data_IF_208500053292
#
_entry.id   IF_208500053292
#
_cell.length_a   1.000
_cell.length_b   1.000
_cell.length_c   1.000
_cell.angle_alpha   90.00
_cell.angle_beta   90.00
_cell.angle_gamma   90.00
#
_symmetry.space_group_name_H-M   'P 1'
#
loop_
_entity.id
_entity.type
_entity.pdbx_description
1 polymer ?
#
# COMPACT_ATOMS: atom_id res chain seq x y z
N UNK A 1 -43.01 29.89 -56.74
CA UNK A 1 -42.57 31.40 -57.40
C UNK A 1 -41.82 32.37 -55.99
N UNK A 2 -40.61 32.16 -56.31
CA UNK A 2 -39.64 33.17 -55.11
C UNK A 2 -38.68 31.75 -54.78
N UNK A 3 -37.65 32.13 -54.82
CA UNK A 3 -36.35 32.58 -55.30
C UNK A 3 -34.84 32.35 -54.50
N UNK A 4 -34.37 31.33 -55.14
CA UNK A 4 -33.18 31.19 -54.57
C UNK A 4 -32.24 32.29 -54.68
N UNK A 5 -31.30 32.79 -53.99
CA UNK A 5 -30.24 33.65 -53.55
C UNK A 5 -28.85 32.35 -53.03
N UNK A 6 -28.08 32.73 -53.97
CA UNK A 6 -26.86 31.64 -53.66
C UNK A 6 -25.65 32.75 -53.24
N UNK A 7 -25.27 32.87 -52.03
CA UNK A 7 -24.09 33.81 -51.83
C UNK A 7 -22.72 32.39 -51.67
N UNK A 8 -21.68 32.76 -52.09
CA UNK A 8 -20.41 31.93 -52.53
C UNK A 8 -19.77 32.86 -51.11
N UNK A 9 -19.25 32.14 -50.09
CA UNK A 9 -18.46 32.51 -49.41
C UNK A 9 -17.27 32.41 -49.78
N UNK A 10 -16.24 32.96 -50.22
CA UNK A 10 -14.28 32.83 -50.37
C UNK A 10 -13.59 32.02 -48.88
N UNK A 11 -13.58 31.40 -48.70
CA UNK A 11 -12.68 31.22 -47.56
C UNK A 11 -11.11 31.44 -47.82
N UNK A 12 -10.83 32.74 -47.18
CA UNK A 12 -9.40 32.89 -46.76
C UNK A 12 -8.84 32.23 -45.92
N UNK A 13 -7.45 31.24 -46.26
CA UNK A 13 -6.93 30.16 -45.75
C UNK A 13 -5.62 31.15 -44.93
N UNK A 14 -5.87 31.57 -43.82
CA UNK A 14 -5.02 32.26 -42.65
C UNK A 14 -3.95 30.93 -42.15
N UNK A 15 -2.77 30.92 -42.75
CA UNK A 15 -2.27 30.14 -42.39
C UNK A 15 -1.29 30.45 -41.14
N UNK A 16 -1.99 29.62 -40.11
CA UNK A 16 -1.02 30.26 -38.79
C UNK A 16 0.49 29.70 -38.33
N UNK A 17 1.53 30.09 -38.19
CA UNK A 17 2.42 29.69 -37.89
C UNK A 17 2.98 29.04 -37.07
N UNK A 18 2.76 27.78 -36.78
CA UNK A 18 3.23 27.03 -35.27
C UNK A 18 4.66 27.26 -35.30
N UNK A 19 4.59 28.32 -33.90
CA UNK A 19 5.52 28.66 -33.29
C UNK A 19 5.78 27.24 -32.52
N UNK A 20 6.62 26.33 -32.75
CA UNK A 20 7.16 25.12 -31.62
C UNK A 20 8.09 26.03 -30.13
N UNK A 21 6.89 26.15 -29.28
CA UNK A 21 7.64 26.22 -28.05
C UNK A 21 8.25 24.88 -27.72
N UNK A 22 9.54 24.81 -27.71
CA UNK A 22 10.26 23.91 -26.96
C UNK A 22 9.84 24.22 -25.75
N UNK A 23 8.88 22.90 -25.37
CA UNK A 23 8.79 22.79 -23.69
C UNK A 23 10.35 22.50 -23.41
N UNK A 24 11.25 23.39 -22.46
CA UNK A 24 12.14 23.24 -22.00
C UNK A 24 11.09 22.32 -20.14
N UNK A 25 11.80 20.47 -20.99
CA UNK A 25 11.10 19.64 -20.05
C UNK A 25 12.46 20.27 -18.66
N UNK A 26 11.94 20.87 -17.53
CA UNK A 26 13.05 21.38 -16.45
C UNK A 26 13.33 20.13 -15.81
N UNK A 27 14.92 19.83 -15.84
CA UNK A 27 15.69 18.83 -15.18
C UNK A 27 15.36 18.95 -13.89
N UNK A 28 14.47 18.03 -12.94
CA UNK A 28 14.32 17.70 -12.19
C UNK A 28 15.30 17.34 -10.85
N UNK A 29 16.74 18.10 -11.26
CA UNK A 29 17.53 17.98 -10.35
C UNK A 29 17.09 17.45 -8.84
N UNK A 30 17.58 16.10 -8.41
CA UNK A 30 17.71 15.59 -7.40
C UNK A 30 18.48 16.54 -6.27
N UNK A 31 16.95 17.53 -5.71
CA UNK A 31 17.97 18.77 -4.47
C UNK A 31 18.45 17.84 -3.17
N UNK A 32 19.45 17.05 -3.12
CA UNK A 32 19.07 16.27 -1.58
C UNK A 32 18.77 17.64 -0.61
N UNK A 33 17.88 16.97 0.08
CA UNK A 33 17.12 18.26 1.27
C UNK A 33 18.06 18.25 2.30
N UNK A 34 18.54 19.27 2.44
CA UNK A 34 19.00 19.49 4.13
C UNK A 34 18.54 19.27 5.27
N UNK A 35 19.15 18.31 5.84
CA UNK A 35 19.30 17.55 7.01
C UNK A 35 17.70 18.23 8.01
N UNK A 36 16.94 17.28 8.47
CA UNK A 36 16.07 18.20 9.48
C UNK A 36 17.08 18.23 10.31
N UNK A 37 16.90 19.11 11.52
CA UNK A 37 17.62 19.70 12.44
C UNK A 37 16.89 18.96 13.24
N UNK A 38 16.70 18.35 14.37
CA UNK A 38 16.07 17.72 15.76
C UNK A 38 17.44 17.91 16.71
N UNK A 39 17.64 18.98 17.53
CA UNK A 39 18.24 19.06 18.61
C UNK A 39 17.47 19.20 19.58
N UNK A 40 16.10 19.58 19.53
CA UNK A 40 15.29 19.76 20.34
C UNK A 40 14.74 21.27 20.71
N UNK A 41 15.09 21.75 20.32
CA UNK A 41 15.02 23.17 19.24
C UNK A 41 13.58 23.44 18.65
N UNK A 42 12.70 24.26 19.76
CA UNK A 42 11.43 24.70 18.58
C UNK A 42 11.67 26.33 18.43
N UNK A 43 12.14 26.51 16.77
CA UNK A 43 12.23 27.77 16.55
C UNK A 43 10.29 28.35 16.34
N UNK A 44 11.39 30.01 16.63
CA UNK A 44 9.63 30.82 16.21
C UNK A 44 8.86 30.94 16.94
N UNK A 45 7.72 31.29 16.69
CA UNK A 45 6.55 32.04 17.63
C UNK A 45 6.01 30.21 18.63
N UNK A 46 5.82 30.49 19.99
CA UNK A 46 4.62 29.51 20.40
C UNK A 46 3.42 29.99 20.80
N UNK A 47 3.10 29.21 20.41
CA UNK A 47 3.00 27.75 19.78
C UNK A 47 3.30 28.43 18.57
N UNK A 48 4.31 26.67 18.06
CA UNK A 48 4.47 26.44 16.42
C UNK A 48 3.29 25.71 16.16
N UNK A 49 2.84 26.19 15.18
CA UNK A 49 1.47 25.47 14.27
C UNK A 49 1.79 24.65 13.37
N UNK A 50 1.61 23.40 12.98
CA UNK A 50 1.95 22.15 12.63
C UNK A 50 1.10 22.30 11.83
N UNK A 51 0.96 21.88 10.28
CA UNK A 51 -0.34 20.87 9.32
C UNK A 51 0.06 19.62 8.75
N UNK A 52 -1.04 18.25 9.31
CA UNK A 52 -0.62 17.58 8.91
C UNK A 52 -2.14 16.85 8.44
N UNK A 53 -1.42 16.11 6.99
CA UNK A 53 -2.35 15.54 6.15
C UNK A 53 -2.60 13.66 6.67
N UNK A 54 -3.78 13.80 6.48
CA UNK A 54 -3.85 12.17 6.95
C UNK A 54 -5.35 11.72 5.81
N UNK A 55 -4.85 10.28 5.41
CA UNK A 55 -5.98 9.25 4.51
C UNK A 55 -6.82 9.19 5.93
N UNK A 56 -7.78 9.14 4.67
CA UNK A 56 -9.38 8.83 5.72
C UNK A 56 -9.55 7.35 6.16
N UNK A 57 -8.54 6.38 6.03
CA UNK A 57 -8.74 5.14 6.73
C UNK A 57 -9.93 4.96 7.19
N UNK A 58 -9.92 3.81 8.00
CA UNK A 58 -11.24 3.47 8.58
C UNK A 58 -11.97 4.22 9.74
N UNK A 59 -12.98 4.64 10.13
CA UNK A 59 -13.54 5.22 10.72
C UNK A 59 -13.29 5.56 11.93
N UNK A 60 -12.73 3.86 12.78
CA UNK A 60 -12.12 3.45 13.56
C UNK A 60 -10.48 4.43 13.87
N UNK A 61 -10.02 4.48 12.93
CA UNK A 61 -8.61 4.48 12.84
C UNK A 61 -8.70 6.44 12.88
N UNK A 62 -9.37 6.91 11.45
CA UNK A 62 -9.45 8.29 11.88
C UNK A 62 -10.17 9.10 13.10
N UNK A 63 -11.30 8.74 13.92
CA UNK A 63 -11.67 8.86 15.41
C UNK A 63 -10.01 8.49 16.45
N UNK A 64 -9.31 8.25 16.31
CA UNK A 64 -8.46 7.43 16.85
C UNK A 64 -7.06 8.83 17.17
N UNK A 65 -7.08 8.63 15.14
CA UNK A 65 -6.22 9.76 15.43
C UNK A 65 -6.59 10.93 15.84
N UNK A 66 -7.56 11.66 15.63
CA UNK A 66 -8.31 12.63 15.87
C UNK A 66 -8.52 13.11 17.65
N UNK A 67 -8.32 12.03 18.35
CA UNK A 67 -8.33 11.48 19.72
C UNK A 67 -6.41 11.58 20.13
N UNK A 68 -5.63 11.35 19.81
CA UNK A 68 -4.09 11.48 19.28
C UNK A 68 -4.25 12.99 19.55
N UNK A 69 -4.66 13.81 18.33
CA UNK A 69 -4.49 14.97 18.28
C UNK A 69 -5.27 16.36 19.34
N UNK A 70 -5.78 15.81 19.89
CA UNK A 70 -6.88 16.94 20.46
C UNK A 70 -5.55 16.38 21.70
N UNK A 71 -5.22 15.05 22.53
CA UNK A 71 -4.87 14.83 23.87
C UNK A 71 -3.72 15.91 23.78
N UNK A 72 -2.49 15.84 22.42
CA UNK A 72 -1.48 15.76 22.32
C UNK A 72 -1.68 17.38 22.43
N UNK A 73 -2.79 18.23 21.62
CA UNK A 73 -2.31 19.72 21.84
C UNK A 73 -3.42 20.27 23.70
N UNK A 74 -3.81 19.37 23.95
CA UNK A 74 -4.11 19.82 25.47
C UNK A 74 -3.00 19.20 26.27
N UNK A 75 -2.33 18.53 26.26
CA UNK A 75 -1.33 18.42 27.09
C UNK A 75 0.23 19.76 27.15
N UNK A 76 0.25 19.89 26.07
CA UNK A 76 1.24 20.64 25.98
C UNK A 76 0.63 22.49 24.93
N UNK A 77 1.99 23.33 25.24
CA UNK A 77 1.73 24.66 24.78
C UNK A 77 2.48 25.24 23.76
N UNK A 78 3.27 24.26 23.56
CA UNK A 78 4.64 24.56 22.79
C UNK A 78 4.04 24.36 20.90
N UNK A 79 3.46 23.08 20.74
CA UNK A 79 2.63 23.22 19.51
C UNK A 79 1.59 23.07 19.14
N UNK A 80 1.14 23.26 18.27
CA UNK A 80 -0.39 23.13 17.49
C UNK A 80 -0.48 22.36 16.29
N UNK A 81 -1.17 21.42 16.48
CA UNK A 81 -1.49 20.18 15.15
C UNK A 81 -2.52 20.90 14.94
N UNK A 82 -2.35 21.37 13.19
CA UNK A 82 -4.09 21.45 12.58
C UNK A 82 -4.01 19.71 12.12
N UNK A 83 -4.96 18.74 11.99
CA UNK A 83 -5.12 17.79 11.02
C UNK A 83 -6.13 18.25 10.17
N UNK A 84 -5.82 17.23 8.81
CA UNK A 84 -6.68 17.76 7.54
C UNK A 84 -6.61 16.21 7.25
N UNK A 85 -8.24 16.04 7.63
CA UNK A 85 -8.39 14.80 6.93
C UNK A 85 -8.70 14.89 5.25
N UNK A 86 -8.02 13.85 4.56
CA UNK A 86 -8.42 13.59 3.12
C UNK A 86 -8.84 12.47 2.32
N UNK A 87 -10.10 12.26 1.76
CA UNK A 87 -10.42 11.21 1.52
C UNK A 87 -9.60 10.19 0.52
N UNK A 88 -9.71 8.78 0.58
CA UNK A 88 -8.21 7.90 0.41
C UNK A 88 -8.65 8.28 -1.04
N UNK A 89 -10.06 8.16 -1.83
CA UNK A 89 -9.96 7.88 -3.23
C UNK A 89 -9.63 10.05 -3.54
N UNK A 90 -8.34 9.40 -4.22
CA UNK A 90 -8.19 10.85 -4.58
C UNK A 90 -6.84 10.89 -3.87
N UNK A 91 -6.26 10.47 -3.08
CA UNK A 91 -5.53 11.09 -2.07
C UNK A 91 -4.16 11.08 -2.56
N UNK A 92 -3.36 10.30 -3.22
CA UNK A 92 -2.24 9.99 -3.88
C UNK A 92 -2.00 11.75 -4.65
N UNK A 93 -3.04 11.37 -5.95
CA UNK A 93 -3.36 12.45 -6.68
C UNK A 93 -3.44 14.07 -6.12
N UNK A 94 -4.03 14.26 -5.04
CA UNK A 94 -3.74 15.44 -4.14
C UNK A 94 -2.54 15.48 -3.65
N UNK A 95 -1.88 14.70 -2.98
CA UNK A 95 -0.26 14.59 -2.66
C UNK A 95 0.26 14.77 -3.58
N UNK A 96 0.05 13.92 -5.02
CA UNK A 96 1.17 14.80 -6.02
C UNK A 96 1.09 16.31 -6.74
N UNK A 97 -0.11 16.39 -6.46
CA UNK A 97 -0.71 17.94 -6.83
C UNK A 97 -0.02 18.93 -5.94
N UNK A 98 -0.34 18.97 -4.72
CA UNK A 98 0.52 19.41 -3.76
C UNK A 98 2.08 19.45 -3.64
N UNK A 99 2.34 18.38 -4.16
CA UNK A 99 4.44 18.25 -4.25
C UNK A 99 4.82 19.08 -5.68
N UNK A 100 4.16 18.86 -6.68
CA UNK A 100 3.99 19.84 -7.40
C UNK A 100 4.39 21.41 -7.65
N UNK A 101 3.19 22.07 -6.78
CA UNK A 101 3.36 22.82 -6.33
C UNK A 101 3.82 23.35 -5.16
N UNK A 102 4.39 22.50 -4.43
CA UNK A 102 5.37 23.33 -3.28
C UNK A 102 4.11 23.38 -1.76
N UNK A 103 3.02 22.86 -2.09
CA UNK A 103 1.84 23.30 -1.05
C UNK A 103 1.59 21.79 -0.04
N UNK A 104 2.75 21.18 0.17
CA UNK A 104 2.92 19.88 0.89
C UNK A 104 2.42 20.13 2.62
N UNK A 105 1.53 19.60 3.55
CA UNK A 105 1.57 19.84 4.95
C UNK A 105 3.33 19.74 5.32
N UNK A 106 3.39 19.95 7.00
CA UNK A 106 4.40 19.42 7.73
C UNK A 106 4.73 18.29 7.80
N UNK A 107 3.68 17.86 8.64
CA UNK A 107 3.92 15.90 8.53
C UNK A 107 2.72 16.10 7.58
N UNK A 108 3.12 14.62 6.03
CA UNK A 108 2.81 13.86 5.95
C UNK A 108 2.06 12.08 5.94
N UNK A 109 1.12 11.73 5.99
CA UNK A 109 1.04 10.35 6.18
C UNK A 109 0.75 9.62 4.37
N UNK A 110 1.61 8.72 4.00
CA UNK A 110 1.49 7.88 2.94
C UNK A 110 1.49 6.38 2.56
N UNK A 111 0.80 6.38 1.63
CA UNK A 111 1.46 4.44 1.35
C UNK A 111 2.61 4.64 1.16
N UNK A 112 3.21 3.57 2.53
CA UNK A 112 5.13 3.43 2.49
C UNK A 112 5.71 2.95 0.94
N UNK A 113 5.54 3.04 0.11
CA UNK A 113 6.15 2.41 -1.48
C UNK A 113 6.02 3.79 -1.99
N UNK A 114 5.12 4.62 -1.59
CA UNK A 114 5.67 6.02 -2.18
C UNK A 114 6.32 6.56 -1.94
N UNK A 115 7.45 6.26 -0.37
CA UNK A 115 8.55 6.81 0.41
C UNK A 115 9.50 7.04 -1.12
N UNK A 116 10.22 6.49 -1.71
CA UNK A 116 11.10 6.49 -2.32
C UNK A 116 11.09 7.22 -3.47
N UNK A 117 9.71 7.96 -4.05
CA UNK A 117 9.43 8.59 -4.93
C UNK A 117 9.85 9.91 -4.68
N UNK A 118 9.02 10.16 -2.89
CA UNK A 118 9.33 11.51 -2.37
C UNK A 118 10.37 11.44 -2.04
N UNK A 119 11.19 10.82 -1.34
CA UNK A 119 12.21 11.12 -0.72
C UNK A 119 13.73 11.44 -2.06
N UNK A 120 13.20 10.89 -3.44
CA UNK A 120 14.27 10.67 -4.53
C UNK A 120 13.64 12.16 -5.45
N UNK A 121 12.66 12.58 -5.24
CA UNK A 121 12.22 13.72 -5.83
C UNK A 121 12.32 15.40 -4.42
N UNK A 122 13.19 15.07 -3.50
CA UNK A 122 13.09 15.80 -2.88
C UNK A 122 11.96 16.70 -2.11
N UNK A 123 11.03 15.66 -1.85
CA UNK A 123 9.60 16.17 -1.13
C UNK A 123 9.69 15.40 -0.12
N UNK A 124 10.54 15.01 1.17
CA UNK A 124 10.90 14.34 2.34
C UNK A 124 12.04 15.08 2.54
N UNK A 125 11.78 14.84 4.02
CA UNK A 125 13.51 15.28 4.84
C UNK A 125 14.25 13.84 5.42
N UNK A 126 14.90 13.88 5.59
CA UNK A 126 15.44 12.72 6.16
C UNK A 126 15.42 12.79 7.53
N UNK A 127 15.18 11.57 8.51
CA UNK A 127 14.60 12.02 10.14
C UNK A 127 15.98 11.23 10.74
N UNK A 128 17.04 11.33 9.90
CA UNK A 128 17.96 10.35 10.95
C UNK A 128 18.25 10.98 12.01
N UNK A 129 18.97 12.46 12.28
CA UNK A 129 18.82 13.33 13.59
C UNK A 129 17.57 13.34 14.18
N UNK A 130 16.48 12.55 14.14
CA UNK A 130 15.52 13.18 15.06
C UNK A 130 15.18 11.74 15.42
N UNK A 131 15.17 10.46 14.99
CA UNK A 131 14.89 9.22 15.81
C UNK A 131 16.16 9.02 16.91
N UNK A 132 15.66 9.14 18.39
CA UNK A 132 16.90 8.41 19.34
C UNK A 132 17.05 7.03 18.91
N UNK A 133 18.54 6.66 19.26
CA UNK A 133 18.86 5.21 19.17
C UNK A 133 18.14 4.02 19.98
N UNK A 134 17.24 4.61 21.00
CA UNK A 134 16.62 3.64 21.97
C UNK A 134 14.96 3.48 21.14
N UNK A 135 14.82 4.53 20.30
CA UNK A 135 13.19 4.21 19.46
C UNK A 135 13.66 3.32 18.06
N UNK A 136 14.46 3.86 17.28
CA UNK A 136 15.26 2.68 17.15
C UNK A 136 15.50 1.29 17.12
N UNK A 137 16.03 1.29 18.12
CA UNK A 137 15.85 -0.14 18.71
C UNK A 137 14.53 -1.10 18.69
N UNK A 138 13.33 0.06 19.14
CA UNK A 138 12.32 -0.66 20.02
C UNK A 138 11.46 -0.62 18.59
N UNK A 139 11.87 -0.36 17.36
CA UNK A 139 11.02 -0.45 16.25
C UNK A 139 11.23 -1.71 15.44
N UNK A 140 10.02 -2.40 14.70
CA UNK A 140 10.17 -3.07 14.00
C UNK A 140 10.84 -2.69 13.19
N UNK A 141 12.24 -4.03 12.37
CA UNK A 141 12.92 -4.13 11.19
C UNK A 141 12.44 -3.97 10.07
N UNK A 142 10.91 -4.29 9.67
CA UNK A 142 10.12 -3.55 8.66
C UNK A 142 9.74 -2.49 8.33
N UNK A 143 9.88 -1.81 9.65
CA UNK A 143 9.29 -0.70 9.84
C UNK A 143 10.48 0.21 9.31
N UNK A 144 11.65 -0.01 9.77
CA UNK A 144 13.24 0.70 9.23
C UNK A 144 13.25 0.17 8.17
N UNK A 145 13.07 -0.87 7.39
CA UNK A 145 13.40 -1.18 5.95
C UNK A 145 12.66 -0.38 5.12
N UNK A 146 11.15 -0.18 5.71
CA UNK A 146 10.54 0.32 4.23
C UNK A 146 10.70 1.53 4.51
N UNK A 147 10.90 2.64 5.76
CA UNK A 147 11.25 3.23 6.02
C UNK A 147 12.26 4.17 5.17
N UNK A 148 13.61 3.48 4.88
CA UNK A 148 15.06 3.56 4.30
C UNK A 148 14.88 3.85 2.88
N UNK A 149 15.67 4.75 2.67
CA UNK A 149 16.21 4.97 0.90
C UNK A 149 17.38 5.57 1.09
N UNK A 150 18.09 5.03 -0.04
CA UNK A 150 19.67 5.71 -0.16
C UNK A 150 20.39 5.65 1.12
N UNK A 151 20.11 4.65 1.46
CA UNK A 151 20.87 4.27 3.07
C UNK A 151 20.49 5.22 4.77
N UNK A 152 19.38 6.29 4.17
CA UNK A 152 19.07 6.74 4.94
C UNK A 152 17.21 6.79 5.33
N UNK A 153 17.18 7.38 6.73
CA UNK A 153 15.57 6.80 6.95
C UNK A 153 14.61 8.56 7.00
N UNK A 154 13.75 7.67 5.76
CA UNK A 154 12.65 9.14 5.48
C UNK A 154 11.23 9.02 5.91
N UNK A 155 10.84 8.23 6.48
CA UNK A 155 9.46 8.16 7.03
C UNK A 155 9.69 6.80 8.03
N UNK A 156 8.85 6.76 8.98
CA UNK A 156 8.08 5.86 9.58
C UNK A 156 6.83 5.45 10.06
N UNK A 157 6.33 4.13 10.04
CA UNK A 157 4.72 3.75 10.18
C UNK A 157 4.58 3.94 11.60
N UNK A 158 3.57 4.17 12.57
CA UNK A 158 3.09 3.82 13.22
C UNK A 158 2.71 2.47 14.03
N UNK A 159 2.58 2.02 12.55
CA UNK A 159 2.11 0.14 12.80
C UNK A 159 2.72 -0.43 11.35
N UNK A 160 2.44 -2.01 10.97
CA UNK A 160 2.74 -2.60 10.08
C UNK A 160 1.53 -3.40 10.02
N UNK A 161 1.47 -3.73 8.35
CA UNK A 161 0.45 -4.12 7.67
C UNK A 161 0.46 -5.92 7.32
N UNK A 162 -0.39 -6.73 7.11
CA UNK A 162 0.02 -8.07 6.60
C UNK A 162 -1.67 -8.44 5.88
N UNK A 163 -1.08 -9.54 4.90
CA UNK A 163 -2.83 -9.92 4.90
C UNK A 163 -2.37 -11.53 4.57
N UNK A 164 -3.28 -11.92 4.54
CA UNK A 164 -4.18 -13.51 5.11
C UNK A 164 -5.53 -13.90 4.56
N UNK A 165 -5.74 -14.95 4.94
CA UNK A 165 -6.89 -15.71 4.34
C UNK A 165 -8.70 -15.64 5.77
N UNK A 166 -9.17 -15.08 5.57
CA UNK A 166 -10.39 -15.03 6.58
C UNK A 166 -11.03 -16.06 6.14
N UNK A 167 -11.36 -16.43 6.92
CA UNK A 167 -11.84 -18.30 6.82
C UNK A 167 -13.05 -18.40 7.89
N UNK A 168 -13.67 -19.16 7.52
CA UNK A 168 -15.11 -19.89 8.42
C UNK A 168 -14.88 -21.54 8.88
N UNK A 169 -14.06 -21.36 9.59
CA UNK A 169 -13.79 -23.06 10.29
C UNK A 169 -15.02 -24.06 10.16
N UNK A 170 -15.87 -23.26 10.68
CA UNK A 170 -17.06 -24.50 10.84
C UNK A 170 -17.08 -25.30 9.19
N UNK A 171 -17.53 -23.95 8.39
CA UNK A 171 -18.18 -24.46 6.87
C UNK A 171 -16.76 -25.15 6.38
N UNK A 172 -15.10 -25.23 6.42
CA UNK A 172 -14.40 -25.61 5.75
C UNK A 172 -14.06 -27.14 6.45
N UNK A 173 -14.31 -27.58 7.83
CA UNK A 173 -14.82 -28.45 8.32
C UNK A 173 -15.72 -29.32 7.94
N UNK A 174 -16.87 -28.85 7.53
CA UNK A 174 -17.98 -29.42 7.38
C UNK A 174 -17.52 -30.52 5.84
N UNK A 175 -17.03 -29.41 4.45
CA UNK A 175 -16.23 -30.03 3.02
C UNK A 175 -15.12 -30.84 3.26
N UNK A 176 -14.64 -31.11 4.60
CA UNK A 176 -13.34 -31.98 4.84
C UNK A 176 -12.02 -31.04 4.48
N UNK A 177 -11.72 -29.72 4.70
CA UNK A 177 -10.77 -28.77 4.39
C UNK A 177 -9.91 -29.19 5.48
N UNK A 178 -8.75 -29.64 4.94
CA UNK A 178 -7.54 -29.25 6.09
C UNK A 178 -7.82 -27.72 6.19
N UNK A 179 -7.16 -27.28 7.33
CA UNK A 179 -7.34 -26.03 8.12
C UNK A 179 -5.50 -25.35 8.45
N UNK A 180 -4.93 -24.64 7.90
CA UNK A 180 -3.47 -24.46 8.08
C UNK A 180 -3.39 -23.81 9.71
N UNK A 181 -2.36 -24.25 10.26
CA UNK A 181 -2.22 -23.78 11.77
C UNK A 181 -0.45 -22.85 11.65
N UNK A 182 0.28 -23.30 10.76
CA UNK A 182 1.29 -22.02 10.85
C UNK A 182 1.72 -21.92 9.34
N UNK A 183 2.77 -20.62 9.07
CA UNK A 183 2.63 -19.94 7.96
C UNK A 183 3.03 -21.16 6.92
N UNK A 184 4.24 -21.79 7.03
CA UNK A 184 4.59 -23.34 6.23
C UNK A 184 3.76 -24.03 6.21
N UNK A 185 2.32 -24.11 6.70
CA UNK A 185 1.52 -25.16 6.58
C UNK A 185 0.49 -24.73 5.42
N UNK A 186 0.36 -23.64 4.56
CA UNK A 186 -0.30 -22.96 4.02
C UNK A 186 -0.82 -24.00 2.61
N UNK A 187 -2.09 -23.62 2.52
CA UNK A 187 -2.41 -24.57 1.44
C UNK A 187 -1.82 -24.28 0.07
N UNK A 188 -1.10 -24.95 -1.07
CA UNK A 188 -0.78 -24.86 -2.51
C UNK A 188 -2.24 -24.27 -3.03
N UNK A 189 -1.60 -23.54 -4.30
CA UNK A 189 -2.19 -23.12 -5.08
C UNK A 189 -3.16 -23.93 -5.88
N UNK A 190 -3.31 -25.28 -6.02
CA UNK A 190 -4.22 -26.11 -6.56
C UNK A 190 -5.25 -26.63 -5.14
N UNK A 191 -4.31 -27.02 -4.12
CA UNK A 191 -5.50 -27.38 -2.57
C UNK A 191 -6.43 -26.59 -2.36
N UNK A 192 -5.97 -24.95 -2.48
CA UNK A 192 -6.91 -24.00 -2.91
C UNK A 192 -7.80 -23.81 -3.41
N UNK A 193 -7.76 -24.08 -4.38
CA UNK A 193 -8.26 -24.27 -5.81
C UNK A 193 -9.65 -25.18 -5.31
N UNK A 194 -9.06 -26.64 -5.33
CA UNK A 194 -9.78 -27.84 -5.14
C UNK A 194 -10.62 -27.50 -3.66
N UNK A 195 -10.30 -26.59 -2.82
CA UNK A 195 -11.31 -26.12 -1.87
C UNK A 195 -12.22 -25.26 -2.29
N UNK A 196 -12.13 -24.71 -2.94
CA UNK A 196 -13.16 -23.17 -3.44
C UNK A 196 -14.05 -24.23 -4.51
N UNK A 197 -13.83 -24.91 -5.13
CA UNK A 197 -14.64 -25.76 -5.98
C UNK A 197 -15.82 -26.86 -5.01
N UNK A 198 -15.24 -27.65 -3.62
CA UNK A 198 -16.03 -28.07 -2.95
C UNK A 198 -16.88 -27.11 -2.61
N UNK A 199 -16.55 -25.84 -1.99
CA UNK A 199 -17.43 -24.69 -1.64
C UNK A 199 -18.89 -24.75 -2.49
N UNK A 200 -18.20 -24.44 -3.46
CA UNK A 200 -18.76 -24.15 -4.63
C UNK A 200 -20.24 -24.97 -4.85
N UNK A 201 -19.50 -26.26 -4.70
CA UNK A 201 -20.87 -27.67 -4.73
C UNK A 201 -21.41 -28.04 -3.98
N UNK A 202 -20.89 -27.31 -2.24
CA UNK A 202 -21.91 -27.04 -0.92
C UNK A 202 -22.79 -25.88 -1.31
N UNK A 203 -23.18 -24.78 -2.31
CA UNK A 203 -23.93 -24.04 -2.24
C UNK A 203 -23.29 -22.64 -2.14
N UNK A 204 -22.04 -22.53 -2.16
CA UNK A 204 -21.64 -21.55 -2.10
C UNK A 204 -21.10 -20.87 -3.66
N UNK A 205 -22.06 -19.98 -3.98
CA UNK A 205 -21.89 -19.98 -5.94
C UNK A 205 -20.57 -19.41 -6.29
N UNK A 206 -20.39 -18.64 -5.23
CA UNK A 206 -19.12 -17.50 -5.47
C UNK A 206 -17.93 -17.48 -3.99
N UNK A 207 -17.27 -18.65 -3.21
CA UNK A 207 -16.64 -18.97 -2.42
C UNK A 207 -15.18 -17.89 -1.57
N UNK A 208 -15.00 -17.47 -2.66
CA UNK A 208 -13.73 -16.43 -2.55
C UNK A 208 -14.37 -14.93 -2.70
N UNK A 209 -14.32 -14.25 -1.66
CA UNK A 209 -13.97 -13.04 -1.37
C UNK A 209 -12.59 -12.06 -1.67
N UNK A 210 -12.26 -11.33 -3.11
CA UNK A 210 -10.66 -11.09 -3.08
C UNK A 210 -11.31 -9.11 -2.72
N UNK A 211 -12.25 -8.35 -2.26
CA UNK A 211 -12.38 -7.35 -2.06
C UNK A 211 -11.98 -6.38 -3.35
N UNK A 212 -12.37 -7.25 -5.04
CA UNK A 212 -12.14 -6.39 -5.86
C UNK A 212 -13.62 -6.18 -6.37
N UNK A 213 -13.47 -5.20 -7.65
CA UNK A 213 -14.20 -4.54 -8.47
C UNK A 213 -13.83 -4.37 -9.86
N UNK A 214 -14.59 -4.87 -11.22
CA UNK A 214 -14.19 -4.69 -12.32
C UNK A 214 -14.06 -3.02 -12.72
N UNK A 215 -15.03 -2.41 -11.75
CA UNK A 215 -15.87 -1.11 -11.94
C UNK A 215 -14.59 0.09 -10.80
N UNK A 216 -13.50 -0.09 -10.05
CA UNK A 216 -13.39 0.83 -9.46
C UNK A 216 -11.71 1.28 -9.91
N UNK A 217 -11.37 1.79 -10.67
CA UNK A 217 -9.91 2.50 -10.95
C UNK A 217 -9.09 2.93 -9.61
N UNK A 218 -9.71 3.21 -8.56
CA UNK A 218 -9.60 4.27 -7.76
C UNK A 218 -8.83 2.83 -6.51
N UNK A 219 -9.00 1.20 -6.61
CA UNK A 219 -8.32 0.12 -6.09
C UNK A 219 -7.33 -0.06 -6.96
N UNK A 220 -6.25 0.78 -7.72
CA UNK A 220 -5.38 0.14 -8.23
C UNK A 220 -4.10 -0.47 -7.50
N UNK A 221 -4.01 0.24 -5.97
CA UNK A 221 -2.89 -0.54 -5.63
C UNK A 221 -3.32 -1.57 -4.48
N UNK A 222 -4.55 -1.53 -4.21
CA UNK A 222 -4.82 -3.25 -3.99
C UNK A 222 -4.68 -4.56 -4.57
N UNK A 223 -5.12 -4.13 -6.43
CA UNK A 223 -4.33 -5.06 -7.22
C UNK A 223 -3.19 -5.41 -6.87
N UNK A 224 -1.91 -4.53 -6.86
CA UNK A 224 -0.90 -5.26 -6.33
C UNK A 224 -0.45 -5.23 -5.26
N UNK A 225 -0.58 -4.39 -3.83
CA UNK A 225 -0.56 -4.92 -2.96
C UNK A 225 -1.33 -6.31 -2.79
N UNK A 226 -2.13 -6.48 -2.72
CA UNK A 226 -3.05 -7.95 -2.17
C UNK A 226 -2.38 -9.12 -3.23
N UNK A 227 -2.00 -9.05 -4.26
CA UNK A 227 -1.88 -9.99 -5.15
C UNK A 227 -0.39 -10.05 -5.90
N UNK A 228 0.66 -8.76 -5.56
CA UNK A 228 1.82 -9.66 -5.80
C UNK A 228 2.49 -10.38 -5.00
N UNK A 229 1.83 -11.08 -3.69
CA UNK A 229 2.09 -12.13 -3.18
C UNK A 229 1.90 -13.67 -3.91
N UNK A 230 1.04 -13.92 -4.69
CA UNK A 230 0.86 -14.81 -5.97
C UNK A 230 2.25 -15.04 -6.96
N UNK A 231 2.78 -13.73 -6.94
CA UNK A 231 3.93 -13.63 -8.14
C UNK A 231 5.14 -14.00 -7.20
N UNK A 232 5.42 -13.72 -6.44
CA UNK A 232 6.33 -13.73 -5.03
C UNK A 232 6.44 -14.90 -4.52
N UNK A 233 5.12 -15.66 -4.29
CA UNK A 233 5.20 -17.25 -3.54
C UNK A 233 5.55 -17.84 -4.79
N UNK A 234 5.06 -17.66 -6.11
CA UNK A 234 6.13 -18.50 -7.43
C UNK A 234 7.46 -18.42 -7.62
N UNK A 235 8.07 -17.54 -7.37
CA UNK A 235 9.60 -17.57 -7.36
C UNK A 235 9.38 -16.23 -8.52
N UNK A 236 8.79 -15.39 -8.54
CA UNK A 236 8.78 -14.29 -9.46
C UNK A 236 8.82 -12.88 -8.63
N UNK A 237 8.84 -11.80 -9.24
CA UNK A 237 8.75 -10.17 -8.95
C UNK A 237 8.46 -9.26 -9.77
N UNK A 238 7.76 -8.26 -8.74
CA UNK A 238 7.17 -6.97 -10.11
C UNK A 238 8.36 -6.58 -10.61
N UNK A 239 10.11 -6.54 -10.34
CA UNK A 239 10.94 -6.07 -11.07
C UNK A 239 12.15 -6.79 -10.19
N UNK A 240 13.29 -6.75 -11.30
CA UNK A 240 14.39 -6.77 -10.73
C UNK A 240 15.06 -6.45 -9.51
N UNK A 241 15.12 -6.82 -8.42
CA UNK A 241 15.98 -5.96 -7.43
C UNK A 241 16.81 -5.87 -7.00
N UNK A 242 17.65 -6.77 -7.96
CA UNK A 242 19.14 -6.47 -7.73
C UNK A 242 19.72 -5.61 -8.65
N UNK A 243 19.31 -4.90 -9.45
CA UNK A 243 19.06 -3.92 -10.32
C UNK A 243 18.34 -2.60 -10.27
N UNK A 244 16.86 -3.40 -9.94
CA UNK A 244 15.98 -2.22 -10.29
C UNK A 244 15.77 -1.60 -11.53
N UNK A 245 16.37 -2.30 -12.65
CA UNK A 245 16.44 -1.34 -14.36
C UNK A 245 15.43 -2.38 -15.04
N UNK A 246 14.80 -3.13 -14.96
CA UNK A 246 14.02 -4.22 -15.82
C UNK A 246 12.83 -5.17 -14.96
N UNK A 247 11.47 -5.30 -15.37
CA UNK A 247 10.54 -6.06 -15.37
C UNK A 247 10.71 -7.24 -15.61
N UNK A 248 11.18 -7.17 -17.44
CA UNK A 248 11.46 -8.23 -17.87
C UNK A 248 12.29 -9.57 -17.54
N UNK A 249 11.62 -10.80 -17.94
CA UNK A 249 11.87 -12.34 -17.25
C UNK A 249 12.25 -12.09 -15.99
N UNK A 250 11.04 -11.02 -15.26
CA UNK A 250 10.68 -11.46 -13.89
C UNK A 250 9.28 -11.11 -13.83
N UNK A 251 8.84 -10.25 -14.19
CA UNK A 251 7.47 -10.25 -14.24
C UNK A 251 6.66 -11.05 -15.01
N UNK A 252 6.96 -10.93 -16.19
CA UNK A 252 6.36 -11.91 -16.93
C UNK A 252 7.11 -13.22 -17.12
N UNK A 253 7.66 -13.90 -16.02
CA UNK A 253 8.38 -15.06 -16.35
C UNK A 253 7.37 -16.26 -16.46
N UNK A 254 7.91 -17.58 -16.82
CA UNK A 254 7.20 -18.65 -16.65
C UNK A 254 6.43 -19.38 -15.41
N UNK A 255 7.22 -18.66 -14.33
CA UNK A 255 6.56 -18.67 -13.01
C UNK A 255 5.67 -17.84 -12.41
N UNK A 256 5.74 -16.53 -12.88
CA UNK A 256 4.67 -15.73 -12.56
C UNK A 256 3.27 -15.76 -13.79
N UNK A 257 3.47 -16.19 -14.90
CA UNK A 257 2.35 -16.71 -15.84
C UNK A 257 1.54 -17.82 -15.40
N UNK A 258 2.64 -18.94 -14.63
CA UNK A 258 1.48 -19.85 -14.05
C UNK A 258 0.84 -19.64 -13.08
N UNK A 259 1.53 -19.04 -12.15
CA UNK A 259 0.82 -18.73 -11.02
C UNK A 259 -0.32 -17.58 -11.55
N UNK A 260 -0.61 -16.59 -12.49
CA UNK A 260 -1.26 -15.63 -12.74
C UNK A 260 -2.33 -16.57 -13.65
N UNK A 261 -2.15 -17.09 -14.08
CA UNK A 261 -3.02 -18.54 -15.28
C UNK A 261 -4.03 -19.18 -14.02
N UNK A 262 -3.59 -19.50 -12.75
CA UNK A 262 -4.37 -20.22 -11.40
C UNK A 262 -5.48 -19.15 -11.16
N UNK A 263 -5.00 -18.15 -10.85
CA UNK A 263 -5.59 -17.02 -10.49
C UNK A 263 -6.67 -17.01 -11.44
N UNK A 264 -6.45 -16.67 -12.69
CA UNK A 264 -7.51 -16.20 -13.28
C UNK A 264 -8.31 -17.39 -13.49
N UNK A 265 -8.13 -18.42 -13.34
CA UNK A 265 -9.27 -19.73 -13.34
C UNK A 265 -10.00 -19.40 -12.59
N UNK A 266 -10.08 -19.27 -11.44
CA UNK A 266 -10.94 -18.72 -10.52
C UNK A 266 -11.79 -17.64 -10.82
N UNK A 267 -11.44 -16.67 -11.53
CA UNK A 267 -12.90 -15.50 -11.95
C UNK A 267 -13.33 -16.72 -13.36
N UNK A 268 -12.62 -17.20 -13.85
CA UNK A 268 -13.67 -18.11 -15.25
C UNK A 268 -14.13 -19.00 -15.01
N UNK A 269 -14.53 -19.17 -14.03
CA UNK A 269 -14.78 -20.60 -13.13
C UNK A 269 -15.61 -20.08 -12.36
N UNK A 270 -15.77 -18.94 -12.14
CA UNK A 270 -17.25 -18.32 -11.60
C UNK A 270 -16.46 -18.35 -9.56
N UNK A 271 -15.37 -18.91 -9.12
CA UNK A 271 -15.13 -18.85 -7.31
C UNK A 271 -14.95 -17.58 -6.90
N UNK A 272 -14.99 -16.70 -7.83
CA UNK A 272 -14.39 -15.41 -7.08
C UNK A 272 -15.96 -14.38 -6.97
N UNK A 273 -16.11 -13.73 -6.05
CA UNK A 273 -17.23 -13.05 -5.91
C UNK A 273 -16.79 -11.72 -6.98
N UNK A 274 -17.60 -11.10 -7.46
CA UNK A 274 -16.65 -9.93 -8.70
C UNK A 274 -17.63 -8.86 -8.20
N UNK A 275 -18.47 -8.58 -6.64
CA UNK A 275 -18.73 -7.09 -6.58
C UNK A 275 -18.04 -6.87 -5.39
N UNK A 276 -17.94 -5.73 -4.75
CA UNK A 276 -17.21 -5.28 -3.65
C UNK A 276 -18.41 -4.78 -2.74
N UNK A 277 -19.14 -6.44 -2.34
CA UNK A 277 -20.58 -5.87 -1.50
C UNK A 277 -20.42 -6.91 -0.36
N UNK A 278 -19.24 -6.86 0.41
CA UNK A 278 -18.92 -7.39 1.99
C UNK A 278 -19.57 -9.22 1.85
N UNK A 279 -18.72 -9.85 0.90
CA UNK A 279 -19.52 -11.27 0.25
C UNK A 279 -19.31 -12.00 1.79
N UNK A 280 -17.93 -12.01 2.13
CA UNK A 280 -17.40 -12.75 3.13
C UNK A 280 -18.13 -12.48 5.17
N UNK A 281 -18.38 -10.80 5.19
CA UNK A 281 -18.92 -10.35 6.20
C UNK A 281 -20.83 -10.45 6.07
N UNK A 282 -21.05 -10.48 5.00
CA UNK A 282 -22.85 -11.27 4.85
C UNK A 282 -22.58 -12.88 5.00
N UNK A 283 -21.45 -13.40 5.09
CA UNK A 283 -21.98 -14.84 4.97
C UNK A 283 -22.04 -15.43 4.07
N UNK A 284 -21.63 -14.76 2.46
CA UNK A 284 -22.14 -15.47 1.31
C UNK A 284 -20.72 -15.72 0.90
N UNK A 285 -19.72 -15.23 1.08
CA UNK A 285 -18.21 -16.02 0.93
C UNK A 285 -17.56 -16.76 2.19
N UNK A 286 -17.31 -18.27 2.21
CA UNK A 286 -16.97 -18.37 3.14
C UNK A 286 -15.22 -18.14 3.52
N UNK A 287 -14.28 -17.45 2.86
CA UNK A 287 -13.08 -17.11 2.30
C UNK A 287 -13.01 -15.55 1.77
N UNK A 288 -12.20 -15.02 2.42
CA UNK A 288 -12.05 -13.76 2.20
C UNK A 288 -10.20 -13.79 2.50
N UNK A 289 -9.89 -12.67 0.89
CA UNK A 289 -8.22 -12.23 1.05
C UNK A 289 -8.03 -11.29 1.12
N UNK A 290 -7.79 -10.70 2.54
CA UNK A 290 -7.53 -9.12 2.49
C UNK A 290 -6.49 -9.05 3.76
N UNK A 291 -6.43 -7.67 4.09
CA UNK A 291 -5.33 -7.28 5.08
C UNK A 291 -6.41 -7.23 6.80
N UNK A 292 -5.52 -7.28 7.87
CA UNK A 292 -5.50 -6.98 9.05
C UNK A 292 -6.82 -6.06 9.49
N UNK A 293 -6.94 -4.53 8.23
CA UNK A 293 -8.03 -3.75 8.60
C UNK A 293 -9.23 -4.29 8.84
N UNK A 294 -9.53 -6.26 8.23
CA UNK A 294 -11.07 -6.34 8.61
C UNK A 294 -11.16 -7.41 9.40
N UNK A 295 -10.01 -7.41 10.54
CA UNK A 295 -10.05 -8.41 11.40
C UNK A 295 -11.18 -7.64 12.13
N UNK A 296 -10.59 -6.55 12.67
CA UNK A 296 -12.54 -5.91 13.84
C UNK A 296 -14.03 -6.16 13.06
N UNK A 297 -14.33 -5.92 12.29
CA UNK A 297 -15.36 -6.26 11.18
C UNK A 297 -15.52 -7.37 11.71
N UNK A 298 -15.19 -8.69 10.73
CA UNK A 298 -15.12 -9.98 10.67
C UNK A 298 -15.57 -10.67 11.84
N UNK A 299 -14.76 -10.26 12.90
CA UNK A 299 -14.77 -10.82 14.64
C UNK A 299 -15.92 -10.49 15.06
N UNK A 300 -16.71 -9.45 14.64
CA UNK A 300 -17.67 -8.86 15.10
C UNK A 300 -19.00 -9.78 14.55
N UNK A 301 -18.64 -9.70 13.12
CA UNK A 301 -19.43 -10.73 12.53
C UNK A 301 -19.96 -12.26 13.17
N UNK A 302 -18.49 -12.76 13.16
CA UNK A 302 -18.16 -14.29 13.50
C UNK A 302 -17.25 -14.31 14.56
N UNK A 303 -17.56 -14.25 15.82
CA UNK A 303 -16.85 -14.48 17.27
C UNK A 303 -16.03 -15.39 17.58
N UNK A 304 -17.18 -16.81 17.31
CA UNK A 304 -16.64 -18.17 17.31
C UNK A 304 -16.20 -18.39 15.91
N UNK A 305 -16.05 -18.00 14.89
CA UNK A 305 -16.36 -18.93 13.64
C UNK A 305 -15.28 -18.60 12.72
N UNK A 306 -14.47 -17.49 13.02
CA UNK A 306 -13.40 -16.78 12.33
C UNK A 306 -12.18 -17.26 12.68
N UNK A 307 -11.07 -17.09 11.76
CA UNK A 307 -9.64 -17.68 11.87
C UNK A 307 -9.19 -16.97 10.62
N UNK A 308 -7.83 -16.37 11.11
CA UNK A 308 -6.97 -15.96 9.86
C UNK A 308 -5.92 -17.32 9.42
N UNK A 309 -5.76 -17.62 7.88
CA UNK A 309 -4.50 -18.18 7.44
C UNK A 309 -3.49 -18.01 7.09
N UNK A 310 -2.48 -18.45 6.78
CA UNK A 310 -1.24 -18.05 5.58
C UNK A 310 -1.98 -18.04 3.87
N UNK A 311 -1.80 -16.83 3.01
CA UNK A 311 -2.32 -17.04 1.47
C UNK A 311 -2.00 -18.42 1.02
N UNK A 312 -2.29 -18.39 0.45
CA UNK A 312 -1.65 -19.85 -0.56
C UNK A 312 -0.92 -19.78 -1.65
N UNK A 313 0.05 -21.12 -1.57
CA UNK A 313 1.61 -21.11 -2.15
C UNK A 313 1.38 -21.75 -3.74
N UNK A 314 2.51 -20.87 -4.30
CA UNK A 314 2.12 -21.02 -5.74
C UNK A 314 3.21 -21.73 -6.35
N UNK A 315 4.33 -21.74 -5.23
CA UNK A 315 5.53 -22.03 -5.30
C UNK A 315 6.24 -22.97 -3.80
N UNK A 316 7.44 -22.90 -4.03
CA UNK A 316 7.84 -24.00 -2.44
C UNK A 316 7.30 -23.16 -1.36
N UNK A 317 7.48 -21.69 -1.04
CA UNK A 317 7.18 -20.94 0.29
C UNK A 317 5.98 -20.14 -0.17
N UNK A 318 5.12 -19.94 0.78
CA UNK A 318 4.36 -18.78 0.93
C UNK A 318 4.74 -17.55 1.04
N UNK A 319 3.69 -16.62 0.45
CA UNK A 319 4.19 -15.42 0.67
C UNK A 319 3.11 -14.02 1.01
N UNK A 320 3.10 -13.00 1.44
CA UNK A 320 2.52 -11.97 2.28
C UNK A 320 2.90 -11.09 1.57
N UNK A 321 2.36 -9.49 1.53
CA UNK A 321 2.44 -8.54 1.92
C UNK A 321 3.04 -7.98 3.19
N UNK A 322 3.91 -7.09 2.92
CA UNK A 322 3.93 -6.22 4.32
C UNK A 322 3.79 -4.65 3.82
N UNK A 323 3.76 -4.19 4.94
CA UNK A 323 4.04 -2.40 4.51
C UNK A 323 2.73 -1.83 4.96
N UNK A 324 2.70 -0.59 5.34
CA UNK A 324 1.74 0.26 5.41
C UNK A 324 1.91 1.68 5.44
N UNK A 325 0.79 2.25 6.40
CA UNK A 325 1.13 4.01 5.70
C UNK A 325 2.49 4.10 6.86
N UNK A 326 2.92 5.80 6.11
CA UNK A 326 4.43 6.14 6.84
C UNK A 326 4.04 7.27 6.89
N UNK A 327 4.75 7.94 8.14
CA UNK A 327 4.71 9.19 8.41
C UNK A 327 6.08 10.18 7.95
N UNK A 328 6.04 11.31 7.12
CA UNK A 328 7.23 11.92 6.68
C UNK A 328 7.27 13.26 6.73
N UNK A 329 8.23 13.81 7.22
CA UNK A 329 8.11 15.31 7.76
C UNK A 329 8.83 16.05 6.33
N UNK A 330 7.95 16.78 5.46
CA UNK A 330 8.28 17.44 3.83
C UNK A 330 8.78 18.02 4.18
N UNK A 331 9.41 18.53 2.59
CA UNK A 331 10.43 19.43 2.67
C UNK A 331 9.98 21.00 2.71
N UNK A 332 8.84 20.82 2.60
CA UNK A 332 7.96 22.56 3.59
C UNK A 332 8.28 22.79 4.68
N UNK A 333 8.18 21.76 5.61
CA UNK A 333 8.42 22.01 7.07
C UNK A 333 9.69 22.81 7.48
N UNK A 334 8.97 24.01 8.35
CA UNK A 334 9.71 25.24 8.34
C UNK A 334 10.87 24.84 10.22
N UNK A 335 9.67 23.89 10.75
CA UNK A 335 10.31 23.47 12.12
C UNK A 335 10.02 22.22 12.08
N UNK A 336 11.35 21.31 12.36
CA UNK A 336 11.66 19.70 11.85
C UNK A 336 11.11 19.47 13.69
N UNK A 337 11.49 20.42 14.59
CA UNK A 337 11.54 19.71 16.13
C UNK A 337 9.79 20.01 16.75
N UNK A 338 9.01 21.14 16.29
CA UNK A 338 8.07 20.81 16.14
C UNK A 338 7.28 19.63 15.54
N UNK A 339 7.46 19.25 14.38
CA UNK A 339 6.95 18.41 13.74
C UNK A 339 7.11 16.75 14.46
N UNK A 340 8.41 16.56 14.75
CA UNK A 340 9.08 15.66 14.83
C UNK A 340 8.69 15.50 16.52
N UNK A 341 8.29 16.33 17.83
CA UNK A 341 7.57 16.24 18.83
C UNK A 341 6.24 15.65 18.57
N UNK A 342 5.68 16.15 17.51
CA UNK A 342 3.93 15.20 17.31
C UNK A 342 4.08 14.20 16.82
N UNK A 343 5.29 13.87 16.06
CA UNK A 343 5.97 12.36 15.37
C UNK A 343 5.77 11.16 16.45
N UNK A 344 6.86 11.76 16.93
CA UNK A 344 7.10 10.96 18.60
C UNK A 344 6.46 10.72 19.16
N UNK A 345 5.74 11.86 19.78
CA UNK A 345 4.64 11.23 20.80
C UNK A 345 3.53 10.22 20.17
N UNK A 346 3.27 10.15 18.71
CA UNK A 346 2.61 8.96 17.86
C UNK A 346 3.17 7.63 18.08
N UNK A 347 4.61 7.84 18.14
CA UNK A 347 5.23 6.37 18.02
C UNK A 347 5.26 5.73 19.88
N UNK A 348 5.18 6.40 20.39
CA UNK A 348 4.94 5.79 21.82
C UNK A 348 3.75 4.81 21.93
N UNK A 349 3.99 3.79 22.58
CA UNK A 349 4.06 2.89 23.47
C UNK A 349 2.15 2.89 23.33
N UNK A 350 1.68 3.48 23.83
CA UNK A 350 0.21 3.75 24.52
C UNK A 350 -0.23 3.98 23.12
N UNK A 351 0.27 5.20 22.40
CA UNK A 351 -0.42 5.66 21.25
C UNK A 351 -0.54 4.62 19.74
N UNK A 352 0.41 3.94 19.68
CA UNK A 352 0.44 3.24 19.09
C UNK A 352 -0.34 1.54 19.49
N UNK A 353 -0.68 1.69 20.69
CA UNK A 353 -1.61 0.48 20.94
C UNK A 353 -3.35 1.09 20.39
N UNK A 354 -3.28 1.98 21.37
CA UNK A 354 -4.61 2.70 20.78
C UNK A 354 -5.22 2.64 19.13
N UNK A 355 -3.93 2.96 18.18
CA UNK A 355 -4.24 3.16 16.95
C UNK A 355 -4.00 1.65 16.31
N UNK A 356 -3.34 1.01 16.69
CA UNK A 356 -3.67 -1.02 16.58
C UNK A 356 -4.68 -1.61 16.62
N UNK A 357 -5.15 -0.80 18.12
CA UNK A 357 -6.30 -1.62 18.28
C UNK A 357 -7.78 -1.48 17.93
N UNK A 358 -7.50 0.00 16.77
CA UNK A 358 -8.54 0.26 16.67
C UNK A 358 -8.34 0.04 15.18
N UNK A 359 -7.44 -0.37 14.38
CA UNK A 359 -7.71 -0.65 13.12
C UNK A 359 -7.07 -2.50 12.63
N UNK A 360 -6.57 -3.01 13.59
CA UNK A 360 -6.21 -4.37 13.68
C UNK A 360 -4.66 -4.58 12.90
N UNK A 361 -3.77 -2.90 13.11
CA UNK A 361 -3.00 -3.51 12.24
C UNK A 361 -1.55 -4.55 12.87
N UNK A 362 -0.62 -4.23 12.57
CA UNK A 362 0.89 -4.99 13.51
C UNK A 362 1.40 -3.87 14.17
N UNK A 363 1.69 -3.68 15.42
CA UNK A 363 2.53 -2.57 16.24
C UNK A 363 3.37 -2.40 15.64
N UNK A 364 3.94 -0.97 15.31
CA UNK A 364 5.34 -0.34 15.02
C UNK A 364 6.27 -0.99 15.80
N UNK A 365 6.32 -1.11 17.25
CA UNK A 365 7.61 -1.66 18.31
C UNK A 365 7.26 -2.75 18.96
N UNK A 366 8.36 -3.60 19.10
CA UNK A 366 8.00 -4.53 19.77
C UNK A 366 7.74 -4.30 21.18
N UNK A 367 7.95 -3.17 21.80
CA UNK A 367 7.42 -3.16 23.47
C UNK A 367 5.62 -2.72 23.50
N UNK A 368 5.35 -2.45 22.30
CA UNK A 368 3.72 -2.84 21.94
C UNK A 368 3.22 -4.07 21.49
N UNK A 369 3.97 -4.72 20.40
CA UNK A 369 3.59 -6.34 20.44
C UNK A 369 3.51 -6.76 21.81
N UNK A 370 4.49 -6.91 22.84
CA UNK A 370 4.68 -7.27 23.60
C UNK A 370 3.09 -7.35 24.97
N UNK A 371 2.77 -6.24 24.54
CA UNK A 371 1.67 -5.77 25.44
C UNK A 371 0.20 -5.90 24.93
N UNK A 372 0.36 -6.04 23.28
CA UNK A 372 -0.93 -6.84 22.72
C UNK A 372 -1.34 -8.32 22.54
N UNK A 373 -2.50 -8.68 23.17
CA UNK A 373 -2.62 -9.85 23.35
C UNK A 373 -3.12 -10.22 22.07
N UNK A 374 -3.68 -9.85 20.79
CA UNK A 374 -3.57 -10.22 19.80
C UNK A 374 -2.68 -10.90 18.84
N UNK A 375 -1.43 -9.66 19.07
CA UNK A 375 -0.24 -9.93 18.84
C UNK A 375 0.72 -11.47 19.21
N UNK A 376 0.38 -11.35 20.35
CA UNK A 376 0.88 -12.41 21.46
C UNK A 376 0.60 -13.95 20.96
N UNK A 377 2.03 -14.73 20.64
CA UNK A 377 1.33 -16.11 20.25
C UNK A 377 0.32 -16.98 20.73
N UNK A 378 -0.14 -17.51 20.34
CA UNK A 378 -2.05 -17.95 20.63
C UNK A 378 -2.48 -16.99 20.70
N UNK A 379 -2.17 -15.63 19.96
CA UNK A 379 -3.28 -14.70 19.88
C UNK A 379 -3.80 -14.96 18.33
N UNK A 380 -5.09 -14.51 18.19
CA UNK A 380 -5.43 -14.47 17.02
C UNK A 380 -4.91 -13.77 16.00
N UNK A 381 -4.67 -13.18 15.74
CA UNK A 381 -3.63 -12.54 14.70
C UNK A 381 -2.49 -12.22 14.58
N UNK A 382 -1.69 -13.44 15.60
CA UNK A 382 -0.22 -13.50 15.82
C UNK A 382 0.62 -14.03 14.55
N UNK A 383 -0.37 -14.87 13.53
CA UNK A 383 -0.14 -15.30 12.07
C UNK A 383 0.83 -13.90 11.07
N UNK A 384 0.28 -12.88 11.36
CA UNK A 384 1.37 -11.85 11.02
C UNK A 384 2.69 -10.76 11.35
N UNK A 385 3.20 -11.48 12.77
CA UNK A 385 3.60 -11.41 13.31
C UNK A 385 5.33 -12.35 12.89
N UNK A 386 4.18 -13.77 12.80
CA UNK A 386 5.34 -14.73 12.23
C UNK A 386 5.45 -14.43 10.83
N UNK A 387 4.83 -13.77 9.80
CA UNK A 387 4.98 -14.00 8.47
C UNK A 387 6.35 -13.08 8.60
N UNK A 388 5.99 -11.66 9.19
CA UNK A 388 7.43 -11.03 9.38
C UNK A 388 8.83 -11.60 9.73
N UNK A 389 8.54 -12.37 10.69
CA UNK A 389 9.90 -12.46 11.74
C UNK A 389 10.19 -13.98 10.75
N UNK A 390 9.97 -14.31 10.00
CA UNK A 390 10.09 -15.70 9.45
C UNK A 390 10.57 -15.62 7.76
N UNK A 391 10.27 -14.26 7.73
CA UNK A 391 10.71 -13.70 6.15
C UNK A 391 9.83 -14.12 5.42
N UNK A 392 8.47 -14.78 5.32
CA UNK A 392 7.50 -14.74 4.45
C UNK A 392 6.71 -13.95 3.80
N UNK A 393 7.01 -12.59 4.54
CA UNK A 393 6.22 -10.79 4.70
C UNK A 393 7.50 -10.24 3.38
N UNK A 394 7.11 -9.57 2.34
CA UNK A 394 8.09 -9.10 1.38
C UNK A 394 7.15 -7.23 1.39
N UNK A 395 7.97 -6.73 1.56
CA UNK A 395 8.08 -4.78 1.35
C UNK A 395 7.71 -4.86 -0.74
N UNK A 396 6.89 -4.22 -0.67
CA UNK A 396 6.46 -3.50 -2.35
C UNK A 396 7.79 -3.23 -2.42
N UNK A 397 8.45 -2.96 -4.22
CA UNK A 397 9.61 -2.77 -4.76
C UNK A 397 10.16 -1.70 -4.31
N UNK A 398 11.46 -1.39 -3.40
CA UNK A 398 11.51 -0.01 -2.80
C UNK A 398 12.76 0.62 -4.06
N UNK A 399 11.50 1.55 -4.81
CA UNK A 399 12.13 2.57 -6.01
C UNK A 399 11.86 3.07 -6.26
N UNK A 400 11.83 4.57 -6.78
CA UNK A 400 10.97 5.78 -7.18
C UNK A 400 10.05 5.48 -8.21
N UNK A 401 10.54 4.31 -9.19
CA UNK A 401 9.82 3.82 -10.25
C UNK A 401 8.41 3.28 -9.37
N UNK A 402 8.22 2.44 -8.16
CA UNK A 402 7.04 1.85 -7.62
C UNK A 402 5.52 2.55 -8.35
N UNK A 403 5.37 3.82 -8.13
CA UNK A 403 3.46 3.98 -8.54
C UNK A 403 3.49 3.81 -10.49
N UNK A 404 4.18 3.48 -11.10
CA UNK A 404 4.72 2.72 -12.39
C UNK A 404 4.53 1.48 -12.49
N UNK A 405 4.99 0.82 -11.45
CA UNK A 405 5.10 -0.56 -11.32
C UNK A 405 3.48 -0.81 -10.75
N UNK A 406 2.90 -0.47 -9.67
CA UNK A 406 1.88 -0.06 -9.33
C UNK A 406 0.77 -0.34 -10.20
N UNK A 407 0.83 0.80 -10.85
CA UNK A 407 -0.30 1.08 -11.84
C UNK A 407 -0.09 0.03 -13.32
N UNK A 408 0.82 -0.28 -13.73
CA UNK A 408 0.90 -1.08 -14.36
C UNK A 408 0.48 -2.73 -14.05
N UNK A 409 1.07 -3.08 -13.45
CA UNK A 409 0.89 -4.57 -12.56
C UNK A 409 -0.82 -4.36 -12.06
N UNK A 410 -1.49 -3.37 -11.63
CA UNK A 410 -2.60 -3.30 -11.59
C UNK A 410 -3.65 -3.58 -12.64
N UNK A 411 -3.45 -2.72 -13.72
CA UNK A 411 -3.79 -3.05 -15.11
C UNK A 411 -3.65 -4.33 -15.98
N UNK A 412 -2.49 -4.99 -15.52
CA UNK A 412 -2.64 -6.77 -16.29
C UNK A 412 -3.29 -7.41 -15.48
N UNK A 413 -3.31 -6.85 -13.93
CA UNK A 413 -4.43 -8.11 -13.25
C UNK A 413 -5.46 -7.83 -13.46
N UNK A 414 -6.02 -6.60 -13.65
CA UNK A 414 -7.93 -6.33 -14.06
C UNK A 414 -7.80 -7.33 -15.33
N UNK A 415 -6.86 -6.60 -16.44
CA UNK A 415 -7.45 -7.38 -17.72
C UNK A 415 -7.19 -9.21 -17.50
N UNK A 416 -6.35 -10.09 -16.88
CA UNK A 416 -6.42 -11.00 -16.21
C UNK A 416 -7.46 -11.52 -15.80
N UNK A 417 -8.00 -10.57 -14.80
CA UNK A 417 -9.63 -10.65 -14.13
C UNK A 417 -10.82 -10.94 -15.13
N UNK A 418 -10.60 -10.53 -16.80
CA UNK A 418 -11.24 -10.42 -17.55
C UNK A 418 -11.22 -11.29 -18.37
N UNK A 419 -10.25 -12.06 -18.46
CA UNK A 419 -9.91 -13.26 -19.30
C UNK A 419 -9.22 -12.85 -20.33
N UNK A 420 -8.37 -11.58 -20.10
CA UNK A 420 -7.02 -11.46 -21.40
C UNK A 420 -6.08 -12.44 -21.06
N UNK A 421 -5.19 -13.02 -21.85
CA UNK A 421 -3.80 -13.65 -21.83
C UNK A 421 -3.04 -12.92 -21.01
N UNK A 422 -2.97 -13.93 -20.17
CA UNK A 422 -1.66 -13.69 -18.93
C UNK A 422 -0.16 -12.94 -19.43
N UNK A 423 -0.05 -13.66 -20.46
CA UNK A 423 1.39 -13.57 -20.90
C UNK A 423 1.48 -12.22 -21.75
N UNK A 424 0.57 -12.09 -22.49
CA UNK A 424 0.37 -10.61 -23.10
C UNK A 424 -0.17 -9.58 -21.58
N UNK A 425 -0.99 -9.84 -21.07
CA UNK A 425 -1.21 -8.36 -20.06
C UNK A 425 0.20 -8.19 -19.73
N UNK A 426 0.61 -9.21 -18.73
CA UNK A 426 2.54 -9.02 -18.29
C UNK A 426 3.68 -8.46 -19.55
N UNK A 427 3.60 -8.81 -20.30
CA UNK A 427 4.14 -8.03 -21.48
C UNK A 427 4.20 -6.74 -21.81
N UNK A 428 2.64 -6.64 -21.62
CA UNK A 428 2.30 -5.05 -21.86
C UNK A 428 2.80 -4.72 -20.76
N UNK A 429 2.65 -4.77 -19.38
CA UNK A 429 3.28 -4.07 -18.21
C UNK A 429 4.82 -3.89 -17.78
N UNK A 430 5.45 -4.85 -18.12
CA UNK A 430 6.69 -4.90 -18.55
C UNK A 430 7.26 -4.10 -18.86
N UNK A 431 6.89 -3.57 -20.30
CA UNK A 431 7.06 -2.84 -21.37
C UNK A 431 6.66 -1.23 -20.74
N UNK A 432 5.61 -0.84 -20.09
CA UNK A 432 5.08 -0.01 -19.67
C UNK A 432 6.09 0.74 -18.51
N UNK A 433 6.61 -0.75 -17.69
CA UNK A 433 7.65 -0.19 -16.67
C UNK A 433 9.00 -0.13 -16.92
N UNK A 434 9.86 -1.00 -17.70
CA UNK A 434 10.33 -0.82 -18.35
C UNK A 434 10.83 1.00 -19.18
N UNK A 435 9.91 0.78 -20.35
CA UNK A 435 9.43 2.36 -20.64
C UNK A 435 9.67 3.65 -19.73
N UNK A 436 8.84 3.58 -18.35
CA UNK A 436 9.37 4.33 -17.43
C UNK A 436 10.59 4.54 -17.13
N UNK A 437 10.73 3.41 -16.28
CA UNK A 437 12.55 3.28 -16.04
C UNK A 437 13.58 3.74 -17.06
N UNK A 438 13.30 3.65 -17.93
CA UNK A 438 14.60 4.42 -19.41
C UNK A 438 13.88 5.72 -19.59
N UNK A 439 12.94 6.30 -19.15
CA UNK A 439 12.49 7.85 -19.45
C UNK A 439 13.04 8.32 -18.54
N UNK A 440 13.45 8.18 -17.12
CA UNK A 440 13.46 8.52 -15.88
C UNK A 440 15.32 8.21 -15.72
N UNK A 441 15.81 7.90 -16.52
CA UNK A 441 17.14 7.94 -16.22
C UNK A 441 17.91 6.06 -15.39
N UNK A 442 16.63 5.41 -14.85
CA UNK A 442 16.26 4.42 -14.01
C UNK A 442 16.59 5.29 -12.93
N UNK A 443 16.14 6.23 -12.17
CA UNK A 443 16.09 7.05 -11.54
C UNK A 443 17.62 6.87 -10.54
N UNK A 444 18.51 7.00 -11.14
CA UNK A 444 19.78 7.35 -10.45
C UNK A 444 19.86 8.74 -10.17
N UNK A 445 20.53 8.69 -8.83
CA UNK A 445 20.89 9.73 -8.49
C UNK A 445 21.71 10.77 -9.04
N UNK A 446 21.30 11.91 -9.43
CA UNK A 446 22.23 12.78 -9.88
C UNK A 446 23.68 13.12 -8.92
N UNK A 447 24.74 12.82 -9.74
CA UNK A 447 25.92 12.75 -9.44
C UNK A 447 25.77 14.70 -8.86
N UNK A 448 26.64 14.49 -7.58
CA UNK A 448 26.58 16.04 -7.05
C UNK A 448 27.33 16.95 -8.03
#
# INVERSE_FOLDING_TARGET
>A
MRAYWTLSSAIAAVICPCLVLGGCAGQQRSVIPRDTTCDGTIEGPTPAYITVWFHTGQPSERQTLGQQVAAFNAAQQQVRVKLIDIPEAGYADQVRSAAATGNLPDLLDFDGPNLYNYAWSGKLKPLDSCVPGSLRADLLPSIVQQGTYAGRLWGIGTFDSGLGLYIRPSILRRIGARIPVRVTDAWTASEFTGILHRLQRAGYRQPLDLSVTSATPTTMEWWTYGFAPVVWSAGGDLIDRSTYRTAQGVLNSAASIRALTVMQSWFRDGLVNPDMNDAFLRGRAPISWVGHWMYGPYHQAFPHDLQIVALPRFGPQPSSGMGSWQWGITANATDGDAVWRFLSYLLQPAQVLQMTQANGAIPATLSAIRRSPAFAPGGPEHIYVQQLQDGFARPRPQTPAYPAISAAFAAALAQISQGQDVRQALDAAVRQIDGNLAANRYYMASEP
#
